data_IF_274021857444
#
_entry.id   IF_274021857444
#
_cell.length_a   1.000
_cell.length_b   1.000
_cell.length_c   1.000
_cell.angle_alpha   90.00
_cell.angle_beta   90.00
_cell.angle_gamma   90.00
#
_symmetry.space_group_name_H-M   'P 1'
#
loop_
_entity.id
_entity.type
_entity.pdbx_description
1 polymer ?
#
# COMPACT_ATOMS: atom_id res chain seq x y z
N UNK A 1 -4.10 31.69 1.04
CA UNK A 1 -2.78 30.60 1.56
C UNK A 1 -3.59 29.43 1.56
N UNK A 2 -2.53 28.99 -0.07
CA UNK A 2 -3.16 27.36 -0.90
C UNK A 2 -1.40 26.78 0.31
N UNK A 3 -2.77 25.79 1.33
CA UNK A 3 -1.70 24.34 1.82
C UNK A 3 -0.92 24.22 0.75
N UNK A 4 0.98 24.30 0.58
CA UNK A 4 1.73 23.14 -0.20
C UNK A 4 1.18 22.34 0.15
N UNK A 5 0.26 21.65 -0.90
CA UNK A 5 0.07 19.77 -0.37
C UNK A 5 1.23 19.06 -0.10
N UNK A 6 1.84 18.50 1.13
CA UNK A 6 2.70 17.93 1.49
C UNK A 6 2.92 16.79 0.17
N UNK A 7 4.24 16.80 -0.28
CA UNK A 7 4.42 15.57 -1.67
C UNK A 7 3.80 14.30 -0.62
N UNK A 8 3.57 14.13 -2.61
CA UNK A 8 3.37 12.30 -2.01
C UNK A 8 4.62 11.30 -1.54
N UNK A 9 3.86 10.73 -0.79
CA UNK A 9 5.46 9.57 0.47
C UNK A 9 4.72 8.35 0.05
N UNK A 10 5.80 7.43 -0.54
CA UNK A 10 6.37 5.83 -0.83
C UNK A 10 6.83 5.40 -0.15
N UNK A 11 6.94 4.89 1.11
CA UNK A 11 7.47 4.73 1.94
C UNK A 11 7.43 2.75 1.95
N UNK A 12 8.63 1.98 1.75
CA UNK A 12 8.98 0.89 1.82
C UNK A 12 8.68 0.40 3.63
N UNK A 13 8.02 -0.74 3.69
CA UNK A 13 8.04 -1.45 5.23
C UNK A 13 8.92 -3.01 4.78
N UNK A 14 10.10 -2.91 5.18
CA UNK A 14 10.07 -4.32 4.74
C UNK A 14 10.28 -5.20 6.66
N UNK A 15 10.01 -6.40 6.22
CA UNK A 15 9.09 -7.15 7.50
C UNK A 15 9.83 -8.18 7.63
N UNK A 16 9.73 -9.34 8.38
CA UNK A 16 10.62 -10.58 8.53
C UNK A 16 9.43 -11.76 9.35
N UNK A 17 8.45 -10.69 10.03
CA UNK A 17 7.43 -11.73 10.69
C UNK A 17 6.37 -11.14 10.84
N UNK A 18 5.46 -11.78 11.43
CA UNK A 18 3.90 -11.27 11.62
C UNK A 18 3.84 -10.18 12.62
N UNK A 19 4.97 -9.82 13.58
CA UNK A 19 4.70 -8.95 14.27
C UNK A 19 5.46 -7.83 13.95
N UNK A 20 6.49 -7.67 13.30
CA UNK A 20 6.64 -6.43 12.24
C UNK A 20 5.85 -5.89 11.55
N UNK A 21 5.29 -6.98 10.63
CA UNK A 21 4.03 -6.66 9.90
C UNK A 21 3.20 -6.13 10.53
N UNK A 22 2.73 -6.36 11.87
CA UNK A 22 1.49 -5.78 12.47
C UNK A 22 1.84 -4.59 12.89
N UNK A 23 3.03 -4.30 13.47
CA UNK A 23 4.26 -3.15 14.02
C UNK A 23 4.37 -1.81 13.12
N UNK A 24 4.05 -2.24 11.66
CA UNK A 24 4.73 -1.62 10.73
C UNK A 24 2.94 -0.98 10.24
N UNK A 25 2.35 -2.13 10.20
CA UNK A 25 1.00 -1.25 9.29
C UNK A 25 -0.16 -0.76 9.81
N UNK A 26 -0.74 -1.73 11.77
CA UNK A 26 -1.50 -1.16 12.33
C UNK A 26 -1.38 0.20 12.41
N UNK A 27 -0.17 0.90 13.11
CA UNK A 27 -0.22 2.33 13.69
C UNK A 27 -0.69 3.41 12.41
N UNK A 28 0.32 2.99 10.81
CA UNK A 28 -0.16 3.41 10.17
C UNK A 28 -1.55 3.66 9.58
N UNK A 29 -2.22 2.22 9.82
CA UNK A 29 -3.92 2.74 9.69
C UNK A 29 -4.61 3.73 10.72
N UNK A 30 -4.33 3.12 12.07
CA UNK A 30 -4.89 4.09 13.12
C UNK A 30 -4.31 5.69 13.41
N UNK A 31 -3.46 5.46 12.77
CA UNK A 31 -3.02 7.22 12.99
C UNK A 31 -3.73 8.17 11.81
N UNK A 32 -3.84 7.14 10.47
CA UNK A 32 -4.92 8.20 9.00
C UNK A 32 -6.33 8.11 9.80
N UNK A 33 -6.89 6.93 10.52
CA UNK A 33 -8.09 7.07 11.28
C UNK A 33 -8.48 8.37 12.13
N UNK A 34 -7.52 8.54 13.10
CA UNK A 34 -7.12 9.45 14.06
C UNK A 34 -7.12 11.15 13.47
N UNK A 35 -6.45 11.23 12.48
CA UNK A 35 -6.10 12.62 11.41
C UNK A 35 -7.39 12.53 10.97
N UNK A 36 -8.38 11.95 10.52
CA UNK A 36 -10.00 12.11 9.39
C UNK A 36 -9.40 11.63 8.08
N UNK A 37 -8.15 10.74 7.85
CA UNK A 37 -7.58 10.43 6.52
C UNK A 37 -8.84 9.43 6.36
N UNK A 38 -8.95 9.11 4.80
CA UNK A 38 -9.66 7.91 4.74
C UNK A 38 -8.24 6.84 4.19
N UNK A 39 -8.56 5.74 4.59
CA UNK A 39 -7.82 4.78 4.59
C UNK A 39 -8.21 3.63 3.62
N UNK A 40 -7.07 3.15 3.06
CA UNK A 40 -7.41 1.66 2.37
C UNK A 40 -6.27 0.77 2.74
N UNK A 41 -6.75 -0.47 2.57
CA UNK A 41 -5.51 -1.68 2.91
C UNK A 41 -5.95 -2.63 1.68
N UNK A 42 -5.03 -2.68 0.67
CA UNK A 42 -4.92 -3.49 0.09
C UNK A 42 -3.67 -4.52 -0.39
N UNK A 43 -3.80 -5.47 0.62
CA UNK A 43 -2.72 -6.58 0.84
C UNK A 43 -3.66 -8.10 0.43
N UNK A 44 -2.64 -8.78 0.44
CA UNK A 44 -2.71 -10.36 0.13
C UNK A 44 -3.96 -11.35 1.19
N UNK A 45 -4.96 -11.78 0.92
CA UNK A 45 -5.98 -12.02 1.67
C UNK A 45 -5.71 -12.74 3.04
N UNK A 46 -4.38 -13.35 3.29
CA UNK A 46 -3.94 -13.42 4.29
C UNK A 46 -3.55 -12.59 5.07
N UNK A 47 -2.57 -11.82 4.74
CA UNK A 47 -2.26 -10.50 5.48
C UNK A 47 -3.59 -9.35 5.62
N UNK A 48 -4.68 -9.67 4.95
CA UNK A 48 -5.70 -8.13 4.73
C UNK A 48 -6.62 -9.13 5.94
N UNK A 49 -6.18 -10.16 6.58
CA UNK A 49 -7.25 -10.92 7.87
C UNK A 49 -6.36 -10.33 8.94
N UNK A 50 -4.85 -10.29 9.18
CA UNK A 50 -4.10 -10.18 9.97
C UNK A 50 -4.63 -9.58 10.75
N UNK A 51 -4.07 -7.97 9.39
CA UNK A 51 -4.46 -6.73 9.34
C UNK A 51 -5.84 -6.24 10.19
N UNK A 52 -6.79 -7.12 9.69
CA UNK A 52 -8.63 -6.90 10.06
C UNK A 52 -8.93 -6.94 11.69
N UNK A 53 -7.98 -8.09 11.71
CA UNK A 53 -8.26 -8.57 13.21
C UNK A 53 -7.57 -8.14 13.95
N UNK A 54 -6.34 -7.59 13.95
CA UNK A 54 -5.47 -6.47 14.77
C UNK A 54 -6.54 -5.10 14.95
N UNK A 55 -6.80 -4.48 14.26
CA UNK A 55 -8.12 -3.16 14.09
C UNK A 55 -9.11 -3.72 14.55
N UNK A 56 -9.74 -4.56 14.69
CA UNK A 56 -10.89 -5.01 15.29
C UNK A 56 -11.85 -4.31 15.11
N UNK A 57 -12.77 -3.17 15.82
CA UNK A 57 -13.98 -2.30 15.12
C UNK A 57 -13.60 -1.37 14.46
N UNK A 58 -12.35 -0.75 14.14
CA UNK A 58 -11.64 0.13 13.27
C UNK A 58 -11.63 -0.42 12.17
N UNK A 59 -11.72 -1.29 11.39
CA UNK A 59 -11.65 -2.18 10.54
C UNK A 59 -12.83 -1.38 9.66
N UNK A 60 -14.30 -1.61 10.09
CA UNK A 60 -15.17 -0.76 10.08
C UNK A 60 -15.00 0.40 9.21
N UNK A 61 -13.81 1.03 9.40
CA UNK A 61 -13.89 2.59 8.83
C UNK A 61 -12.70 2.28 8.02
N UNK A 62 -12.43 1.39 7.35
CA UNK A 62 -11.34 0.95 6.77
C UNK A 62 -11.68 0.39 5.31
N UNK A 63 -11.14 0.81 4.19
CA UNK A 63 -11.30 0.08 3.34
C UNK A 63 -10.57 -1.16 2.60
N UNK A 64 -11.04 -2.17 2.64
CA UNK A 64 -9.96 -3.30 2.61
C UNK A 64 -10.50 -3.83 1.27
N UNK A 65 -9.50 -4.70 0.71
CA UNK A 65 -9.20 -5.24 -0.26
C UNK A 65 -8.29 -6.58 -0.44
N UNK A 66 -8.53 -7.11 -1.04
CA UNK A 66 -7.82 -8.45 -1.46
C UNK A 66 -6.84 -8.79 -2.91
N UNK A 67 -5.54 -7.96 -2.07
CA UNK A 67 -4.62 -7.63 -3.83
C UNK A 67 -4.46 -8.65 -4.57
N UNK A 68 -4.86 -9.90 -4.42
CA UNK A 68 -4.72 -11.46 -5.15
C UNK A 68 -5.89 -11.44 -6.40
N UNK A 69 -6.84 -10.59 -5.71
CA UNK A 69 -8.47 -10.21 -6.62
C UNK A 69 -7.97 -8.75 -7.68
N UNK A 70 -7.68 -7.81 -6.64
CA UNK A 70 -7.71 -6.30 -7.40
C UNK A 70 -6.99 -6.20 -7.49
N UNK A 71 -5.24 -6.79 -7.46
CA UNK A 71 -3.90 -6.37 -8.37
C UNK A 71 -3.56 -7.62 -8.90
N UNK A 72 -4.54 -8.36 -9.30
CA UNK A 72 -4.25 -10.08 -10.41
C UNK A 72 -3.85 -9.75 -11.97
N UNK A 73 -4.26 -7.89 -12.18
CA UNK A 73 -3.59 -7.86 -13.25
C UNK A 73 -2.90 -6.34 -12.37
N UNK A 74 -1.36 -6.36 -12.31
CA UNK A 74 -0.69 -5.19 -11.66
C UNK A 74 -0.82 -3.45 -12.62
N UNK A 75 -0.70 -3.60 -13.68
CA UNK A 75 -1.38 -2.80 -14.28
C UNK A 75 -2.44 -2.22 -14.61
N UNK A 76 -3.50 -2.45 -13.80
CA UNK A 76 -4.79 -2.42 -13.28
C UNK A 76 -4.64 -1.51 -11.62
N UNK A 77 -3.65 -1.91 -10.98
CA UNK A 77 -3.39 -1.19 -9.64
C UNK A 77 -3.72 0.68 -9.54
N UNK A 78 -2.63 0.46 -10.31
CA UNK A 78 -2.90 2.31 -10.36
C UNK A 78 -3.88 2.74 -10.69
N UNK A 79 -4.82 3.00 -11.36
CA UNK A 79 -6.30 3.61 -12.01
C UNK A 79 -7.48 2.67 -11.08
N UNK A 80 -7.58 1.23 -11.33
CA UNK A 80 -8.23 0.69 -10.57
C UNK A 80 -8.51 0.43 -9.03
N UNK A 81 -7.53 0.69 -8.35
CA UNK A 81 -7.59 0.93 -6.79
C UNK A 81 -6.76 1.89 -6.22
N UNK A 82 -5.53 2.45 -5.95
CA UNK A 82 -5.23 3.72 -5.77
C UNK A 82 -5.46 4.81 -6.52
N UNK A 83 -5.81 5.21 -7.62
CA UNK A 83 -6.46 6.24 -8.05
C UNK A 83 -8.09 6.48 -7.50
N UNK A 84 -8.52 5.29 -8.24
CA UNK A 84 -10.17 4.90 -7.64
C UNK A 84 -10.79 5.07 -6.22
N UNK A 85 -9.73 4.98 -5.00
CA UNK A 85 -9.46 5.44 -3.83
C UNK A 85 -9.62 6.80 -3.44
N UNK A 86 -8.14 7.55 -3.90
CA UNK A 86 -8.26 8.91 -3.51
C UNK A 86 -8.88 9.33 -4.41
N UNK A 87 -9.52 9.44 -5.74
CA UNK A 87 -10.73 9.88 -6.34
C UNK A 87 -11.61 10.32 -6.01
N UNK A 88 -12.23 8.97 -5.06
CA UNK A 88 -13.50 9.19 -4.26
C UNK A 88 -13.84 9.50 -3.17
N UNK A 89 -12.48 10.39 -2.95
CA UNK A 89 -12.45 11.45 -1.76
C UNK A 89 -12.87 12.62 -1.90
N UNK A 90 -12.95 13.68 -1.11
CA UNK A 90 -12.82 15.21 -1.24
C UNK A 90 -11.55 15.91 -1.71
N UNK A 91 -12.10 16.79 -2.49
CA UNK A 91 -10.65 17.39 -3.43
C UNK A 91 -9.86 17.82 -1.95
N UNK A 92 -8.86 17.64 -1.80
CA UNK A 92 -7.87 18.36 -1.11
C UNK A 92 -7.44 17.76 0.43
N UNK A 93 -8.51 16.28 0.55
CA UNK A 93 -8.40 15.36 1.86
C UNK A 93 -7.13 14.27 1.56
N UNK A 94 -6.11 14.74 2.10
CA UNK A 94 -5.42 13.40 2.42
C UNK A 94 -5.56 12.00 2.80
N UNK A 95 -5.19 10.94 1.65
CA UNK A 95 -5.60 9.64 2.18
C UNK A 95 -4.33 8.86 2.71
N UNK A 96 -4.48 7.53 3.17
CA UNK A 96 -3.56 6.73 3.75
C UNK A 96 -4.14 5.38 2.61
N UNK A 97 -2.42 4.61 2.06
CA UNK A 97 -2.83 3.21 1.59
C UNK A 97 -2.06 2.40 1.97
N UNK A 98 -2.01 0.98 2.60
CA UNK A 98 -1.41 0.28 2.48
C UNK A 98 -1.26 -1.09 1.19
N UNK A 99 -0.32 -0.94 0.52
CA UNK A 99 -0.55 -1.78 -1.12
C UNK A 99 0.70 -2.87 -1.15
N UNK A 100 0.30 -4.18 -1.14
CA UNK A 100 1.43 -5.27 -1.34
C UNK A 100 1.21 -6.00 -2.10
N UNK A 101 1.75 -5.67 -3.62
CA UNK A 101 1.56 -5.56 -5.00
C UNK A 101 2.51 -6.65 -5.35
N UNK A 102 4.05 -6.82 -4.40
CA UNK A 102 4.58 -7.54 -4.50
C UNK A 102 4.71 -8.65 -2.98
N UNK A 103 4.72 -9.83 -3.27
CA UNK A 103 4.22 -11.06 -2.44
C UNK A 103 4.77 -12.42 -2.47
N UNK A 104 5.42 -13.11 -1.73
CA UNK A 104 6.50 -14.38 -2.22
C UNK A 104 5.50 -15.53 -2.52
N UNK A 105 4.03 -15.08 -3.07
CA UNK A 105 3.38 -16.50 -3.79
C UNK A 105 2.99 -15.74 -5.34
N UNK A 106 3.84 -14.50 -5.83
CA UNK A 106 4.01 -13.95 -7.23
C UNK A 106 5.10 -14.96 -7.66
N UNK A 107 4.23 -15.52 -9.03
CA UNK A 107 5.42 -15.81 -9.94
C UNK A 107 6.70 -15.08 -10.63
N UNK A 108 7.67 -16.01 -11.03
CA UNK A 108 8.79 -15.05 -11.88
C UNK A 108 8.37 -14.24 -13.03
N UNK A 109 7.34 -15.08 -14.12
CA UNK A 109 6.51 -14.11 -15.00
C UNK A 109 5.54 -13.10 -14.77
N UNK A 110 4.90 -12.96 -13.58
CA UNK A 110 4.68 -11.85 -13.10
C UNK A 110 5.08 -10.68 -12.53
N UNK A 111 6.13 -10.99 -11.14
CA UNK A 111 7.05 -9.88 -11.31
C UNK A 111 8.05 -8.73 -11.68
N UNK A 112 7.85 -8.58 -13.10
CA UNK A 112 8.28 -7.69 -13.65
C UNK A 112 7.10 -6.55 -13.89
N UNK A 113 5.86 -7.27 -14.23
CA UNK A 113 4.68 -6.00 -13.85
C UNK A 113 4.55 -5.19 -12.80
N UNK A 114 5.15 -5.83 -11.80
CA UNK A 114 4.91 -5.62 -10.19
C UNK A 114 5.68 -4.44 -10.30
N UNK A 115 7.39 -4.79 -10.09
CA UNK A 115 8.38 -4.07 -10.25
C UNK A 115 8.01 -2.81 -11.46
N UNK A 116 7.43 -2.86 -12.46
CA UNK A 116 7.27 -1.40 -12.84
C UNK A 116 6.08 -0.87 -12.76
N UNK A 117 5.03 -1.58 -12.07
CA UNK A 117 3.88 -1.18 -10.89
C UNK A 117 4.64 -0.33 -10.05
N UNK A 118 5.54 -0.96 -9.37
CA UNK A 118 6.10 0.47 -8.33
C UNK A 118 6.84 1.65 -8.90
N UNK A 119 7.42 1.15 -9.85
CA UNK A 119 8.38 2.44 -10.29
C UNK A 119 7.42 3.36 -10.92
N UNK A 120 6.45 3.18 -11.24
CA UNK A 120 5.27 3.98 -11.75
C UNK A 120 4.50 5.05 -10.59
N UNK A 121 4.64 4.60 -9.75
CA UNK A 121 3.84 4.46 -8.42
C UNK A 121 3.81 6.48 -7.98
N UNK A 122 5.26 6.30 -8.17
CA UNK A 122 5.83 7.65 -7.74
C UNK A 122 5.74 9.10 -9.07
N UNK A 123 5.57 8.51 -9.95
CA UNK A 123 5.31 9.30 -11.43
C UNK A 123 3.54 9.84 -11.22
N UNK A 124 2.93 8.58 -10.83
CA UNK A 124 1.75 8.79 -10.97
C UNK A 124 0.90 9.74 -10.11
N UNK A 125 1.51 9.78 -8.62
CA UNK A 125 1.16 10.26 -7.63
C UNK A 125 1.81 11.66 -7.44
N UNK A 126 2.98 11.81 -8.08
CA UNK A 126 3.70 13.22 -8.17
C UNK A 126 2.36 14.40 -7.87
N UNK A 127 2.95 14.99 -6.34
CA UNK A 127 1.80 16.42 -6.37
C UNK A 127 0.70 16.29 -6.07
N UNK A 128 0.05 14.73 -5.37
CA UNK A 128 -1.06 14.65 -4.55
C UNK A 128 -0.67 14.39 -3.01
N UNK A 129 -1.75 14.23 -2.22
CA UNK A 129 -1.17 14.38 -0.81
C UNK A 129 -2.06 12.45 -0.12
N UNK A 130 -1.41 12.12 -0.74
CA UNK A 130 -1.07 10.65 -0.40
C UNK A 130 -0.27 10.07 0.07
N UNK A 131 -0.47 9.32 0.84
CA UNK A 131 1.06 8.31 1.51
C UNK A 131 0.70 6.78 1.41
N UNK A 132 1.44 6.00 0.33
CA UNK A 132 1.22 4.60 -0.17
C UNK A 132 2.29 4.05 0.94
N UNK A 133 2.11 3.24 1.88
CA UNK A 133 3.32 2.35 2.87
C UNK A 133 3.05 0.97 1.96
N UNK A 134 4.35 0.17 1.14
CA UNK A 134 4.63 -0.80 0.85
C UNK A 134 5.21 -1.40 1.32
N UNK A 135 4.44 -2.71 2.38
CA UNK A 135 5.27 -4.30 2.94
C UNK A 135 5.69 -4.82 1.65
N UNK A 136 6.99 -5.44 2.25
CA UNK A 136 7.84 -6.44 1.70
C UNK A 136 8.62 -7.41 2.77
N UNK A 137 8.23 -8.73 2.63
CA UNK A 137 8.93 -10.05 3.35
C UNK A 137 9.90 -9.65 2.88
N UNK A 138 11.27 -9.80 3.82
CA UNK A 138 12.57 -9.85 3.69
C UNK A 138 12.69 -11.11 3.93
N UNK A 139 12.00 -11.75 4.49
CA UNK A 139 12.60 -13.21 4.99
C UNK A 139 12.07 -14.09 3.90
N UNK A 140 11.82 -13.75 2.82
CA UNK A 140 10.92 -14.39 1.75
C UNK A 140 10.99 -14.16 0.23
N UNK A 141 11.40 -13.07 0.51
CA UNK A 141 11.25 -12.46 -1.17
C UNK A 141 12.97 -12.46 -1.49
N UNK A 142 13.39 -12.58 -2.74
CA UNK A 142 14.87 -12.92 -3.22
C UNK A 142 15.66 -11.22 -3.25
N UNK A 143 16.66 -11.00 -3.09
CA UNK A 143 17.82 -10.43 -2.97
C UNK A 143 17.56 -9.43 -3.99
N UNK A 144 16.71 -9.57 -5.00
CA UNK A 144 16.97 -8.69 -6.17
C UNK A 144 15.07 -8.13 -6.20
N UNK A 145 14.64 -8.83 -5.33
CA UNK A 145 13.17 -8.24 -5.05
C UNK A 145 13.49 -6.86 -4.13
N UNK A 146 14.20 -7.33 -2.83
CA UNK A 146 13.99 -6.19 -2.21
C UNK A 146 15.43 -5.15 -2.89
N UNK A 147 16.10 -5.12 -3.54
CA UNK A 147 16.59 -4.44 -4.00
C UNK A 147 16.25 -3.59 -5.22
N UNK A 148 14.97 -4.20 -6.11
CA UNK A 148 14.30 -3.08 -6.72
C UNK A 148 13.52 -2.27 -5.62
N UNK A 149 12.95 -3.04 -4.77
CA UNK A 149 12.28 -1.97 -3.29
C UNK A 149 12.58 -0.99 -3.33
N UNK A 150 14.06 -1.00 -2.77
CA UNK A 150 14.71 0.06 -2.51
C UNK A 150 15.31 0.97 -2.89
N UNK A 151 14.99 0.58 -4.51
CA UNK A 151 15.06 1.74 -5.56
C UNK A 151 14.09 2.31 -5.86
N UNK A 152 12.72 1.80 -5.80
CA UNK A 152 11.56 2.37 -5.92
C UNK A 152 10.60 3.14 -5.05
N UNK A 153 11.67 3.34 -3.74
CA UNK A 153 10.82 3.97 -2.47
C UNK A 153 11.51 4.94 -2.05
#
# INVERSE_FOLDING_TARGET
>A
MTATAEPFVHPALFYRDEQEYLAGTVPFVREGLRSGEPVAVAVPGENLRLIEDALGADAGAVRLLDMREAGRNPGRIIPGVLHAFADAQQAGRRVRIVGEPVWAGRTRAEYPACAQHEALINAAFQGREVTILCPYDAARLDERTLADAHATH
#
